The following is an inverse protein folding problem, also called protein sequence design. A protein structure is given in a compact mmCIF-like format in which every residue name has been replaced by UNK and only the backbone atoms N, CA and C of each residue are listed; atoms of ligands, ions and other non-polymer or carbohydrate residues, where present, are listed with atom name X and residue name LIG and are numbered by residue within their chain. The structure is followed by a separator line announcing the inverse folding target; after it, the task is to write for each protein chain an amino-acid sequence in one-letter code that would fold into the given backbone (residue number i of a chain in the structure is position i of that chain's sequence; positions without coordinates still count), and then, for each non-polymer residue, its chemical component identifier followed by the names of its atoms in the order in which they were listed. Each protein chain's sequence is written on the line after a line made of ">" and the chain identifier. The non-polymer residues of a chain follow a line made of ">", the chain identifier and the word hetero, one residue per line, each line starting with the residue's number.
data_IF_974970264498
#
_entry.id   IF_974970264498
#
_cell.length_a   1.000
_cell.length_b   1.000
_cell.length_c   1.000
_cell.angle_alpha   90.00
_cell.angle_beta   90.00
_cell.angle_gamma   90.00
#
_symmetry.space_group_name_H-M   'P 1'
#
loop_
_entity.id
_entity.type
_entity.pdbx_description
1 polymer ?
#
# COMPACT_ATOMS: atom_id res chain seq x y z
N UNK A 1 -12.92 20.72 -5.55
CA UNK A 1 -12.93 19.66 -5.97
C UNK A 1 -12.56 18.33 -4.38
N UNK A 2 -13.14 17.28 -4.19
CA UNK A 2 -12.69 16.33 -3.42
C UNK A 2 -10.81 15.97 -3.20
N UNK A 3 -10.38 15.82 -4.45
CA UNK A 3 -9.03 15.70 -3.92
C UNK A 3 -8.34 17.32 -3.77
N UNK A 4 -8.81 18.41 -4.68
CA UNK A 4 -8.55 19.51 -3.50
C UNK A 4 -8.56 19.41 -1.93
N UNK A 5 -9.12 19.49 -1.49
CA UNK A 5 -9.77 19.30 0.00
C UNK A 5 -8.98 18.58 0.86
N UNK A 6 -8.48 16.82 -0.09
CA UNK A 6 -8.16 15.79 0.82
C UNK A 6 -6.57 16.51 0.72
N UNK A 7 -6.17 17.02 -0.72
CA UNK A 7 -4.45 17.53 -1.07
C UNK A 7 -4.29 18.50 0.54
N UNK A 8 -5.57 19.68 0.19
CA UNK A 8 -5.11 20.97 1.66
C UNK A 8 -4.69 20.58 2.88
N UNK A 9 -5.56 19.77 3.42
CA UNK A 9 -5.45 18.67 4.64
C UNK A 9 -4.03 17.99 4.47
N UNK A 10 -4.04 17.48 3.77
CA UNK A 10 -2.97 16.52 3.73
C UNK A 10 -1.51 17.79 3.82
N UNK A 11 -1.77 18.72 2.84
CA UNK A 11 -0.24 19.77 2.84
C UNK A 11 -0.41 20.83 4.77
N UNK A 12 -1.66 20.85 5.07
CA UNK A 12 -1.27 21.08 6.32
C UNK A 12 -1.14 20.63 7.32
N UNK A 13 -1.60 19.38 7.22
CA UNK A 13 -0.43 18.08 8.17
C UNK A 13 0.68 17.65 7.60
N UNK A 14 1.11 17.68 6.85
CA UNK A 14 2.57 18.02 6.25
C UNK A 14 3.75 19.27 7.14
N UNK A 15 2.70 20.17 7.16
CA UNK A 15 3.78 21.62 7.69
C UNK A 15 3.32 21.34 9.44
N UNK A 16 2.90 20.58 10.10
CA UNK A 16 2.28 20.58 11.51
C UNK A 16 2.98 19.68 12.30
N UNK A 17 3.04 18.51 11.69
CA UNK A 17 3.52 17.26 12.18
C UNK A 17 4.38 16.91 11.45
N UNK A 18 5.75 16.78 12.57
CA UNK A 18 7.19 16.87 12.01
C UNK A 18 7.25 14.77 11.63
N UNK A 19 7.03 13.92 12.33
CA UNK A 19 6.86 12.64 12.16
C UNK A 19 6.51 12.98 10.46
N UNK A 20 5.27 12.83 10.40
CA UNK A 20 4.34 12.87 8.51
C UNK A 20 5.28 13.38 8.34
N UNK A 21 5.99 14.90 8.17
CA UNK A 21 6.80 15.15 7.75
C UNK A 21 8.13 14.97 7.47
N UNK A 22 8.48 14.00 7.82
CA UNK A 22 9.89 13.07 7.66
C UNK A 22 9.49 11.77 7.11
N UNK A 23 8.71 11.25 7.15
CA UNK A 23 8.10 10.03 6.57
C UNK A 23 8.11 10.52 5.18
N UNK A 24 7.45 11.39 4.79
CA UNK A 24 6.76 12.48 3.40
C UNK A 24 8.31 12.35 2.63
N UNK A 25 9.38 13.28 3.33
CA UNK A 25 11.00 14.16 2.96
C UNK A 25 11.79 12.65 2.37
N UNK A 26 11.54 11.94 3.04
CA UNK A 26 12.37 10.41 3.35
C UNK A 26 11.86 9.64 2.02
N UNK A 27 10.29 9.41 1.63
CA UNK A 27 9.50 9.00 0.38
C UNK A 27 10.42 9.73 -0.52
N UNK A 28 9.96 11.07 -0.62
CA UNK A 28 10.61 11.69 -1.56
C UNK A 28 12.47 11.52 -2.23
N UNK A 29 12.90 11.43 -1.06
CA UNK A 29 14.44 10.73 -1.41
C UNK A 29 14.72 9.80 -2.08
N UNK A 30 13.99 8.89 -1.17
CA UNK A 30 14.18 7.06 -1.68
C UNK A 30 13.41 7.53 -3.03
N UNK A 31 12.51 7.59 -3.62
CA UNK A 31 12.04 7.96 -4.94
C UNK A 31 13.08 8.25 -6.04
N UNK A 32 13.53 9.73 -5.34
CA UNK A 32 14.88 10.45 -6.12
C UNK A 32 16.26 9.43 -6.37
N UNK A 33 16.05 8.59 -5.35
CA UNK A 33 17.61 7.89 -5.47
C UNK A 33 17.65 6.04 -6.35
N UNK A 34 15.67 5.91 -6.48
CA UNK A 34 15.42 4.82 -7.18
C UNK A 34 14.70 5.17 -8.32
N UNK A 35 13.92 6.17 -8.84
CA UNK A 35 14.10 6.33 -9.87
C UNK A 35 13.80 8.02 -11.09
N UNK A 36 14.44 7.85 -12.05
CA UNK A 36 14.33 9.02 -12.56
C UNK A 36 13.18 10.16 -12.88
N UNK A 37 13.11 10.84 -11.81
CA UNK A 37 12.03 11.92 -11.96
C UNK A 37 11.86 12.39 -13.04
N UNK A 38 12.55 12.81 -14.40
CA UNK A 38 11.49 13.04 -15.37
C UNK A 38 11.33 11.96 -16.12
N UNK A 39 11.67 10.58 -15.95
CA UNK A 39 10.17 9.59 -17.03
C UNK A 39 9.28 9.78 -16.31
N UNK A 40 8.46 10.36 -15.08
CA UNK A 40 7.55 9.98 -14.21
C UNK A 40 6.69 11.14 -15.03
N UNK A 41 5.59 10.80 -15.67
CA UNK A 41 4.47 11.51 -16.29
C UNK A 41 3.76 11.83 -15.31
N UNK A 42 3.22 10.85 -14.36
CA UNK A 42 2.36 11.44 -13.45
C UNK A 42 2.24 10.65 -12.28
N UNK A 43 1.78 10.88 -10.81
CA UNK A 43 2.28 10.10 -10.12
C UNK A 43 0.01 9.97 -9.46
N UNK A 44 -0.42 8.65 -9.23
CA UNK A 44 -1.19 8.00 -9.09
C UNK A 44 -1.40 7.41 -7.29
N UNK A 45 -2.97 7.67 -6.67
CA UNK A 45 -2.96 7.05 -5.77
C UNK A 45 -4.34 6.48 -5.68
N UNK A 46 -4.43 5.37 -4.77
CA UNK A 46 -6.04 4.61 -5.03
C UNK A 46 -6.50 5.10 -3.48
N UNK A 47 -8.00 4.64 -3.33
CA UNK A 47 -8.80 5.44 -2.46
C UNK A 47 -8.61 4.72 -1.48
N UNK A 48 -8.62 4.99 0.30
CA UNK A 48 -8.04 6.06 0.43
C UNK A 48 -6.57 6.47 1.50
N UNK A 49 -5.99 5.33 2.02
CA UNK A 49 -5.20 5.91 2.11
C UNK A 49 -3.80 6.40 1.44
N UNK A 50 -3.62 5.88 0.44
CA UNK A 50 -2.83 5.69 -0.48
C UNK A 50 -2.60 7.57 -0.66
N UNK A 51 -3.75 8.00 -0.65
CA UNK A 51 -3.60 9.96 -1.31
C UNK A 51 -2.98 10.66 -0.16
N UNK A 52 -2.81 9.99 0.92
CA UNK A 52 -2.24 10.72 2.37
C UNK A 52 -0.42 10.91 2.03
N UNK A 53 -0.41 10.05 0.78
CA UNK A 53 1.21 9.96 0.57
C UNK A 53 1.38 10.46 -1.29
N UNK A 54 0.74 10.21 -1.81
CA UNK A 54 0.33 10.34 -3.12
C UNK A 54 0.06 11.74 -3.70
N UNK A 55 -0.80 12.36 -2.97
CA UNK A 55 -1.14 14.27 -3.08
C UNK A 55 -0.11 14.87 -2.79
N UNK A 56 0.94 14.72 -1.48
CA UNK A 56 1.60 15.81 -1.13
C UNK A 56 3.13 15.30 -2.13
N UNK A 57 3.32 14.40 -2.87
CA UNK A 57 4.49 13.48 -2.91
C UNK A 57 4.52 14.24 -4.92
N UNK A 58 3.10 14.39 -4.86
CA UNK A 58 2.69 14.94 -6.55
C UNK A 58 3.00 16.12 -6.57
N UNK A 59 2.76 17.03 -5.68
CA UNK A 59 3.03 18.49 -5.52
C UNK A 59 4.19 18.73 -5.19
N UNK A 60 5.12 17.67 -4.32
CA UNK A 60 6.85 18.64 -4.04
C UNK A 60 7.22 17.77 -5.39
N UNK A 61 7.26 16.92 -6.23
CA UNK A 61 7.91 16.77 -7.43
C UNK A 61 7.49 17.45 -8.37
N UNK A 62 6.46 18.27 -8.32
CA UNK A 62 5.67 18.98 -9.54
C UNK A 62 5.89 18.07 -10.73
N UNK A 63 4.63 17.12 -10.31
CA UNK A 63 3.71 16.12 -11.12
C UNK A 63 2.29 15.93 -10.99
N UNK A 64 1.89 16.27 -12.34
CA UNK A 64 0.22 15.85 -11.84
C UNK A 64 -0.19 14.89 -11.11
N UNK A 65 -1.27 14.66 -10.77
CA UNK A 65 -1.78 13.85 -9.90
C UNK A 65 -3.15 13.16 -10.52
N UNK A 66 -2.70 11.68 -10.29
CA UNK A 66 -4.44 10.75 -10.83
C UNK A 66 -4.73 10.21 -9.60
N UNK A 67 -5.98 10.55 -9.01
CA UNK A 67 -6.80 10.26 -7.81
C UNK A 67 -7.91 8.98 -8.31
N UNK A 68 -7.56 8.06 -7.98
CA UNK A 68 -8.61 7.02 -7.90
C UNK A 68 -9.20 6.75 -7.10
N UNK A 69 -10.60 6.71 -7.24
CA UNK A 69 -11.84 6.36 -6.17
C UNK A 69 -11.89 4.78 -6.11
N UNK A 70 -12.19 4.40 -5.05
CA UNK A 70 -12.97 2.85 -4.93
C UNK A 70 -13.98 2.59 -5.59
N UNK A 71 -15.09 3.16 -6.63
CA UNK A 71 -15.54 2.87 -7.53
C UNK A 71 -14.85 2.89 -8.98
N UNK A 72 -13.59 3.06 -8.94
CA UNK A 72 -12.46 3.03 -10.08
C UNK A 72 -12.78 4.18 -10.80
N UNK A 73 -13.87 5.15 -10.65
CA UNK A 73 -14.03 6.74 -11.29
C UNK A 73 -12.35 7.46 -10.78
N UNK A 74 -12.03 8.18 -11.81
CA UNK A 74 -11.00 8.73 -11.67
C UNK A 74 -10.90 10.55 -12.21
N UNK A 75 -9.81 11.36 -11.18
CA UNK A 75 -10.06 12.54 -11.60
C UNK A 75 -8.43 12.87 -11.58
N UNK A 76 -8.10 13.67 -12.24
CA UNK A 76 -6.59 14.34 -12.39
C UNK A 76 -6.49 15.89 -12.21
N UNK A 77 -5.56 16.37 -11.74
CA UNK A 77 -5.22 17.98 -11.64
C UNK A 77 -4.36 17.80 -11.80
N UNK A 78 -3.80 19.28 -11.41
CA UNK A 78 -2.34 19.62 -11.61
C UNK A 78 -1.50 19.42 -10.30
N UNK A 79 -0.54 19.61 -9.98
CA UNK A 79 0.38 19.21 -9.01
C UNK A 79 0.10 19.81 -7.79
N UNK A 80 -0.62 21.37 -8.07
CA UNK A 80 -1.47 22.30 -6.90
C UNK A 80 -2.66 22.21 -7.03
N UNK A 81 -3.66 20.97 -7.45
CA UNK A 81 -4.76 20.76 -7.28
C UNK A 81 -5.62 21.62 -7.69
N UNK A 82 -5.24 22.42 -8.51
CA UNK A 82 -5.95 23.69 -8.43
C UNK A 82 -7.04 23.40 -9.74
N UNK A 83 -6.52 22.99 -11.13
CA UNK A 83 -7.06 22.50 -12.55
C UNK A 83 -6.92 20.99 -12.77
N UNK A 84 -8.04 20.75 -13.21
CA UNK A 84 -8.43 19.60 -13.75
C UNK A 84 -8.18 19.15 -15.09
N UNK A 85 -7.66 18.38 -15.40
CA UNK A 85 -7.03 17.60 -16.56
C UNK A 85 -7.58 16.76 -17.12
N UNK A 86 -8.22 17.05 -18.49
CA UNK A 86 -8.94 15.74 -19.47
C UNK A 86 -8.10 14.43 -19.19
N UNK A 87 -8.74 12.94 -18.77
CA UNK A 87 -8.40 12.33 -19.26
C UNK A 87 -7.47 11.53 -20.26
N UNK A 88 -8.16 11.77 -21.64
CA UNK A 88 -7.29 12.02 -22.55
C UNK A 88 -5.75 12.08 -22.59
N UNK A 89 -5.16 12.96 -21.87
CA UNK A 89 -4.02 13.75 -22.30
C UNK A 89 -3.14 12.45 -21.69
N UNK A 90 -3.56 11.19 -21.13
CA UNK A 90 -2.50 10.63 -20.42
C UNK A 90 -2.46 9.51 -21.02
N UNK A 91 -2.80 9.43 -21.95
CA UNK A 91 -2.31 8.30 -23.11
C UNK A 91 -0.86 8.21 -23.66
N UNK A 92 -0.58 6.45 -23.17
CA UNK A 92 0.52 6.54 -23.25
C UNK A 92 2.33 7.16 -21.97
N UNK A 93 1.07 7.50 -21.27
CA UNK A 93 2.30 8.41 -19.85
C UNK A 93 2.32 7.29 -19.29
N UNK A 94 3.27 7.71 -18.25
CA UNK A 94 4.49 6.96 -17.38
C UNK A 94 4.33 7.24 -16.21
N UNK A 95 3.49 6.33 -15.25
CA UNK A 95 2.80 6.45 -13.95
C UNK A 95 3.36 5.81 -12.50
N UNK A 96 4.36 6.57 -11.50
CA UNK A 96 4.69 6.13 -10.68
C UNK A 96 3.14 6.25 -9.53
N UNK A 97 2.48 4.65 -9.21
CA UNK A 97 2.22 4.19 -8.25
C UNK A 97 2.21 4.69 -6.61
N UNK A 98 1.62 5.60 -5.82
CA UNK A 98 2.08 5.49 -4.32
C UNK A 98 1.19 4.98 -3.39
N UNK A 99 1.88 3.94 -2.69
CA UNK A 99 0.80 3.63 -1.40
C UNK A 99 1.39 3.39 0.20
N UNK A 100 0.27 3.42 1.05
CA UNK A 100 1.10 3.40 2.09
C UNK A 100 1.89 2.11 2.60
N UNK A 101 0.51 1.13 1.54
CA UNK A 101 1.54 -0.43 2.46
C UNK A 101 0.68 -1.29 1.54
N UNK A 102 2.20 -2.51 1.38
CA UNK A 102 1.63 -3.59 -0.09
C UNK A 102 1.59 -4.81 0.79
N UNK A 103 1.04 -5.82 0.74
CA UNK A 103 0.83 -7.03 1.10
C UNK A 103 1.09 -8.16 -0.07
N UNK A 104 -0.60 -8.22 -0.95
CA UNK A 104 -0.38 -9.22 -1.86
C UNK A 104 -0.29 -8.70 -3.16
N UNK A 105 -0.39 -7.51 -3.44
CA UNK A 105 -0.50 -6.47 -4.53
C UNK A 105 -1.94 -6.66 -5.28
N UNK A 106 -3.06 -7.13 -4.02
CA UNK A 106 -4.41 -7.52 -4.63
C UNK A 106 -4.99 -6.27 -5.12
N UNK A 107 -5.41 -4.89 -4.57
CA UNK A 107 -5.71 -3.80 -5.22
C UNK A 107 -4.85 -2.76 -6.43
N UNK A 108 -3.61 -3.80 -6.37
CA UNK A 108 -3.10 -3.02 -7.89
C UNK A 108 -3.14 -4.02 -8.92
N UNK A 109 -3.36 -5.32 -8.54
CA UNK A 109 -3.62 -6.61 -9.78
C UNK A 109 -5.43 -6.12 -9.92
N UNK A 110 -6.37 -6.04 -9.45
CA UNK A 110 -7.79 -5.98 -9.39
C UNK A 110 -8.14 -4.57 -9.98
N UNK A 111 -7.39 -3.35 -9.49
CA UNK A 111 -8.39 -2.16 -9.61
C UNK A 111 -6.87 -1.21 -10.11
N UNK A 112 -5.97 -1.25 -9.88
CA UNK A 112 -5.04 0.41 -9.97
C UNK A 112 -4.32 -0.08 -11.46
N UNK A 113 -4.04 -0.77 -11.55
CA UNK A 113 -3.20 -1.23 -13.04
C UNK A 113 -4.47 -1.06 -13.66
N UNK A 114 -5.55 -2.01 -13.99
CA UNK A 114 -6.48 -1.72 -14.93
C UNK A 114 -6.69 -0.64 -15.49
N UNK A 115 -7.22 0.33 -13.68
CA UNK A 115 -8.22 1.72 -14.30
C UNK A 115 -7.15 2.30 -15.00
N UNK A 116 -6.06 2.34 -14.67
CA UNK A 116 -4.65 3.35 -15.28
C UNK A 116 -4.53 2.83 -17.06
N UNK A 117 -4.07 1.90 -17.11
CA UNK A 117 -4.54 1.07 -18.55
C UNK A 117 -5.61 0.96 -19.07
N UNK A 118 -6.93 1.31 -18.14
CA UNK A 118 -8.40 1.60 -19.43
C UNK A 118 -7.88 3.20 -20.12
N UNK A 119 -6.72 3.90 -19.56
CA UNK A 119 -6.73 5.12 -19.59
C UNK A 119 -5.59 5.62 -21.26
N UNK A 120 -5.19 3.92 -21.38
CA UNK A 120 -4.08 4.15 -22.09
C UNK A 120 -2.84 4.50 -21.53
N UNK A 121 -2.66 4.72 -20.29
CA UNK A 121 -1.24 5.12 -19.40
C UNK A 121 -0.90 3.84 -18.55
N UNK A 122 0.53 3.76 -18.54
CA UNK A 122 0.68 2.19 -17.56
C UNK A 122 0.92 2.88 -15.79
N UNK A 123 1.37 2.14 -15.32
CA UNK A 123 2.01 1.53 -14.47
C UNK A 123 3.26 1.25 -14.46
N UNK A 124 4.57 2.06 -14.21
CA UNK A 124 5.96 1.62 -14.44
C UNK A 124 6.57 1.23 -13.69
N UNK A 125 6.18 2.14 -12.21
CA UNK A 125 6.84 2.02 -10.82
C UNK A 125 5.86 1.90 -9.47
N UNK A 126 5.93 1.23 -8.27
CA UNK A 126 5.27 1.32 -7.65
C UNK A 126 6.18 1.98 -6.30
N UNK A 127 6.26 3.18 -5.48
CA UNK A 127 6.50 3.02 -4.40
C UNK A 127 5.73 2.94 -2.93
N UNK A 128 6.02 2.45 -2.28
CA UNK A 128 5.34 1.99 -1.36
C UNK A 128 5.98 2.39 0.46
N UNK A 129 5.40 2.61 1.88
CA UNK A 129 6.08 2.90 3.03
C UNK A 129 6.65 1.81 3.28
N UNK A 130 5.56 0.80 2.91
CA UNK A 130 5.85 -0.97 4.14
C UNK A 130 5.46 -1.66 3.05
N UNK A 131 6.32 -2.88 2.66
CA UNK A 131 6.27 -3.92 2.25
C UNK A 131 6.02 -4.88 3.00
N UNK A 132 5.09 -5.89 3.68
CA UNK A 132 4.58 -7.28 4.40
C UNK A 132 5.56 -8.53 4.21
N UNK A 133 6.04 -8.41 2.73
CA UNK A 133 6.57 -9.27 2.10
C UNK A 133 5.48 -10.69 1.86
N UNK A 134 4.57 -10.36 1.41
CA UNK A 134 3.81 -11.65 1.03
C UNK A 134 3.18 -11.69 -0.23
N UNK A 135 4.73 -11.85 -0.85
CA UNK A 135 4.55 -11.76 -2.36
C UNK A 135 4.24 -10.86 -3.61
N UNK A 136 3.32 -9.61 -2.84
CA UNK A 136 3.48 -8.35 -3.58
C UNK A 136 3.90 -7.97 -4.59
N UNK A 137 5.50 -7.76 -4.43
CA UNK A 137 6.33 -7.22 -5.03
C UNK A 137 7.01 -7.98 -6.41
N UNK A 138 6.50 -9.19 -6.43
CA UNK A 138 6.74 -10.80 -6.87
C UNK A 138 6.13 -10.36 -8.25
N UNK A 139 4.11 -10.32 -7.64
CA UNK A 139 3.46 -10.04 -8.54
C UNK A 139 3.23 -8.38 -9.00
N UNK A 140 3.70 -7.43 -8.83
CA UNK A 140 3.84 -6.13 -9.51
C UNK A 140 5.32 -6.34 -11.02
N UNK A 141 6.50 -7.21 -10.40
CA UNK A 141 6.98 -7.32 -10.95
C UNK A 141 6.86 -8.25 -12.48
N UNK A 142 5.94 -9.14 -12.34
CA UNK A 142 5.15 -9.55 -13.21
C UNK A 142 4.07 -9.40 -14.27
N UNK A 143 3.97 -7.91 -13.19
CA UNK A 143 3.15 -7.08 -14.18
C UNK A 143 3.40 -5.71 -14.94
N UNK A 144 5.13 -6.11 -14.91
CA UNK A 144 5.84 -4.92 -15.45
C UNK A 144 5.97 -3.80 -14.13
N UNK A 145 5.84 -3.86 -13.25
CA UNK A 145 5.95 -2.97 -12.38
C UNK A 145 6.95 -2.67 -11.74
N UNK A 146 8.00 -2.01 -11.66
CA UNK A 146 8.82 -2.34 -10.40
C UNK A 146 8.50 -1.91 -8.96
N UNK A 147 8.76 -2.24 -7.87
CA UNK A 147 8.35 -2.22 -6.83
C UNK A 147 9.27 -1.78 -5.99
N UNK A 148 9.36 -0.54 -5.31
CA UNK A 148 10.22 -0.48 -3.96
C UNK A 148 9.72 -0.31 -3.11
N UNK A 149 10.16 -0.39 -1.91
CA UNK A 149 9.21 -0.24 -0.47
C UNK A 149 10.38 0.18 0.36
N UNK A 150 10.21 0.92 1.50
CA UNK A 150 11.00 1.70 2.22
C UNK A 150 11.16 1.13 3.40
N UNK A 151 10.56 0.32 3.75
CA UNK A 151 10.36 -0.44 4.60
C UNK A 151 9.86 -1.90 4.46
N UNK A 152 10.84 -2.71 4.54
CA UNK A 152 10.14 -4.57 4.81
C UNK A 152 9.92 -5.20 6.10
N UNK A 153 8.77 -5.75 5.93
CA UNK A 153 8.46 -6.61 7.29
C UNK A 153 8.79 -7.80 6.98
N UNK A 154 10.12 -8.03 7.35
CA UNK A 154 11.25 -9.45 7.57
C UNK A 154 12.12 -9.90 8.34
N UNK A 155 12.93 -10.77 8.50
CA UNK A 155 13.63 -10.86 9.47
C UNK A 155 14.59 -10.59 10.10
N UNK A 156 15.17 -9.59 9.32
CA UNK A 156 16.27 -8.42 9.42
C UNK A 156 15.23 -7.32 10.13
N UNK A 157 14.27 -6.78 10.17
CA UNK A 157 13.60 -5.81 10.48
C UNK A 157 13.19 -6.79 12.45
N UNK A 158 13.07 -7.71 12.14
CA UNK A 158 13.23 -8.73 13.68
C UNK A 158 14.04 -8.62 14.86
N UNK A 159 14.88 -8.95 14.18
CA UNK A 159 15.97 -9.32 14.57
C UNK A 159 16.75 -7.98 15.19
N UNK A 160 16.71 -6.76 14.32
CA UNK A 160 16.87 -5.16 14.61
C UNK A 160 15.97 -5.10 15.90
N UNK A 161 14.91 -5.78 16.12
CA UNK A 161 13.51 -5.03 17.21
C UNK A 161 13.71 -5.53 17.91
N UNK A 162 14.50 -7.09 18.26
CA UNK A 162 14.97 -8.29 19.01
C UNK A 162 16.80 -7.22 19.77
N UNK A 163 17.23 -7.40 18.93
CA UNK A 163 18.83 -6.09 19.37
C UNK A 163 18.42 -5.07 19.78
N UNK A 164 17.27 -4.53 19.82
CA UNK A 164 16.96 -3.06 20.19
C UNK A 164 16.20 -3.40 21.63
N UNK A 165 15.88 -4.80 22.19
CA UNK A 165 14.74 -5.21 23.04
C UNK A 165 13.49 -4.08 23.02
N UNK A 166 12.83 -3.79 21.55
CA UNK A 166 11.47 -3.81 21.05
C UNK A 166 10.54 -4.95 21.67
N UNK A 167 11.22 -6.15 21.08
CA UNK A 167 10.55 -7.01 21.34
C UNK A 167 10.91 -8.09 21.93
N UNK A 168 10.80 -9.36 23.07
CA UNK A 168 11.51 -10.61 23.55
C UNK A 168 12.00 -11.61 22.32
N UNK A 169 12.67 -12.55 22.97
CA UNK A 169 13.20 -13.75 21.82
C UNK A 169 11.69 -14.45 21.71
N UNK A 170 10.57 -14.89 22.54
CA UNK A 170 9.38 -15.61 22.46
C UNK A 170 8.53 -15.29 21.43
N UNK A 171 8.58 -13.92 21.47
CA UNK A 171 7.60 -12.69 20.13
C UNK A 171 8.39 -12.92 19.05
N UNK A 172 10.20 -12.58 18.77
CA UNK A 172 10.55 -12.62 17.90
C UNK A 172 10.79 -14.30 17.26
N UNK A 173 11.08 -15.33 17.55
CA UNK A 173 10.70 -16.63 16.82
C UNK A 173 8.98 -16.59 16.64
N UNK A 174 8.38 -16.36 17.48
CA UNK A 174 6.55 -16.34 17.01
C UNK A 174 6.44 -15.58 15.54
N UNK A 175 7.31 -14.37 15.23
CA UNK A 175 7.24 -13.80 14.07
C UNK A 175 7.93 -14.49 13.50
N UNK A 176 9.02 -14.76 13.24
CA UNK A 176 9.90 -15.75 12.38
C UNK A 176 8.89 -17.16 11.54
N UNK A 177 8.57 -17.63 13.07
CA UNK A 177 7.73 -18.94 12.03
C UNK A 177 6.56 -18.43 11.52
N UNK A 178 5.66 -17.69 12.02
CA UNK A 178 4.56 -16.90 10.86
C UNK A 178 5.29 -16.98 9.47
N UNK A 179 6.34 -16.08 9.09
CA UNK A 179 6.75 -15.46 8.21
C UNK A 179 7.38 -16.60 7.24
N UNK A 180 8.25 -17.69 8.20
CA UNK A 180 8.50 -18.95 7.40
C UNK A 180 7.29 -19.68 6.88
N UNK A 181 5.80 -19.86 7.50
CA UNK A 181 5.09 -20.36 7.15
C UNK A 181 3.54 -20.25 7.50
N UNK A 182 2.92 -19.21 7.37
CA UNK A 182 1.64 -18.55 8.12
C UNK A 182 0.87 -19.48 7.80
N UNK A 183 0.95 -20.47 6.93
CA UNK A 183 -0.92 -21.21 7.48
C UNK A 183 -0.32 -22.37 8.05
N UNK A 184 0.44 -23.16 8.25
CA UNK A 184 1.14 -23.73 9.48
C UNK A 184 1.29 -23.03 10.92
N UNK A 185 1.39 -21.87 10.99
CA UNK A 185 1.43 -21.10 11.89
C UNK A 185 -0.20 -20.87 12.56
N UNK A 186 -0.62 -20.20 11.35
CA UNK A 186 -2.46 -20.05 11.53
C UNK A 186 -3.16 -21.12 11.83
N UNK A 187 -2.79 -22.62 11.37
CA UNK A 187 -3.70 -24.10 11.80
C UNK A 187 -3.57 -24.20 13.04
N UNK A 188 -1.49 -24.15 13.69
CA UNK A 188 -1.89 -24.67 15.40
C UNK A 188 -2.24 -23.55 15.72
N UNK A 189 -2.51 -22.52 15.53
CA UNK A 189 -2.55 -21.45 16.57
C UNK A 189 -4.55 -22.00 16.87
N UNK A 190 -5.51 -22.05 15.70
CA UNK A 190 -6.76 -22.27 15.42
C UNK A 190 -6.89 -23.75 16.71
N UNK A 191 -6.46 -24.16 15.90
CA UNK A 191 -6.29 -26.03 16.95
C UNK A 191 -5.86 -25.79 18.80
N UNK A 192 -4.89 -24.76 18.59
CA UNK A 192 -4.92 -24.61 20.07
C UNK A 192 -5.63 -23.47 20.58
N UNK A 193 -6.89 -22.99 19.75
CA UNK A 193 -7.34 -21.68 20.40
C UNK A 193 -8.96 -21.64 19.59
N UNK A 194 -9.54 -23.21 20.03
CA UNK A 194 -10.39 -23.36 19.33
C UNK A 194 -11.57 -22.34 19.65
N UNK A 195 -11.70 -21.69 20.81
CA UNK A 195 -12.75 -20.63 20.71
C UNK A 195 -12.80 -19.58 20.53
N UNK A 196 -11.26 -19.45 19.30
CA UNK A 196 -11.31 -18.00 19.05
C UNK A 196 -12.16 -17.96 17.47
N UNK A 197 -12.74 -19.00 16.58
CA UNK A 197 -13.30 -18.70 15.59
C UNK A 197 -14.83 -18.52 16.01
N UNK A 198 -15.53 -19.29 17.42
CA UNK A 198 -16.67 -18.98 17.78
C UNK A 198 -16.46 -17.80 18.37
N UNK A 199 -15.64 -17.14 19.35
CA UNK A 199 -15.85 -15.56 19.34
C UNK A 199 -15.61 -14.67 18.31
N UNK A 200 -14.86 -14.93 17.17
CA UNK A 200 -14.99 -14.31 15.44
C UNK A 200 -16.49 -14.12 15.13
N UNK A 201 -17.18 -15.06 15.59
CA UNK A 201 -18.51 -15.22 14.70
C UNK A 201 -19.48 -14.75 15.25
N UNK A 202 -19.55 -14.34 16.89
CA UNK A 202 -20.51 -13.26 17.59
C UNK A 202 -19.80 -12.10 17.52
N UNK A 203 -18.78 -11.90 16.68
CA UNK A 203 -18.35 -10.81 16.62
C UNK A 203 -19.09 -9.45 15.88
N UNK A 204 -18.06 -8.50 15.37
CA UNK A 204 -18.95 -7.62 14.22
C UNK A 204 -19.06 -8.53 13.10
N UNK A 205 -19.83 -7.92 12.66
CA UNK A 205 -19.95 -8.40 10.87
C UNK A 205 -18.99 -8.47 9.81
N UNK A 206 -18.04 -8.32 9.49
CA UNK A 206 -17.42 -8.08 8.81
C UNK A 206 -16.25 -9.44 9.60
N UNK A 207 -15.68 -9.29 10.87
CA UNK A 207 -15.21 -10.56 11.79
C UNK A 207 -16.05 -11.78 11.39
N UNK A 208 -17.10 -11.69 11.58
CA UNK A 208 -18.30 -12.99 11.62
C UNK A 208 -18.03 -13.27 9.87
N UNK A 209 -18.11 -12.79 9.26
CA UNK A 209 -18.26 -12.84 7.88
C UNK A 209 -16.74 -14.05 7.21
N UNK A 210 -15.38 -13.10 7.75
CA UNK A 210 -14.65 -13.50 7.70
C UNK A 210 -14.08 -15.11 8.61
N UNK A 211 -15.11 -15.40 10.05
CA UNK A 211 -14.53 -16.31 10.26
C UNK A 211 -15.43 -17.56 9.59
N UNK A 212 -16.83 -17.23 9.10
CA UNK A 212 -17.50 -18.25 8.00
C UNK A 212 -16.41 -18.66 7.00
N UNK A 213 -16.20 -17.35 6.35
CA UNK A 213 -15.39 -18.05 4.83
C UNK A 213 -14.22 -18.99 5.57
N UNK A 214 -13.70 -18.82 6.28
CA UNK A 214 -12.51 -19.57 7.16
C UNK A 214 -13.33 -20.74 7.27
N UNK A 215 -13.97 -21.30 7.84
CA UNK A 215 -14.76 -22.48 8.22
C UNK A 215 -15.51 -22.69 6.80
N UNK A 216 -16.22 -22.44 6.01
CA UNK A 216 -16.79 -22.88 5.05
C UNK A 216 -15.61 -23.89 3.78
N UNK A 217 -14.89 -22.96 3.65
CA UNK A 217 -13.58 -23.40 2.92
C UNK A 217 -12.59 -24.24 3.50
N UNK A 218 -12.23 -24.55 4.92
CA UNK A 218 -11.82 -25.21 5.42
C UNK A 218 -9.95 -25.19 4.79
N UNK A 219 -10.02 -23.38 5.36
CA UNK A 219 -9.35 -22.74 4.65
C UNK A 219 -7.36 -23.30 5.07
N UNK A 220 -7.52 -24.13 6.59
CA UNK A 220 -6.14 -24.46 7.32
C UNK A 220 -6.98 -25.66 7.53
N UNK A 221 -7.70 -26.89 7.29
CA UNK A 221 -7.67 -28.07 7.34
C UNK A 221 -8.13 -28.16 8.80
N UNK A 222 -8.76 -27.59 9.38
CA UNK A 222 -9.36 -28.05 10.85
C UNK A 222 -10.07 -28.94 10.93
#
# INVERSE_FOLDING_TARGET
>A
SLPRKVFEKTFEHYNENKIYKSVIDEMISFIKENINISEIDYISGGERRDWFFSNIIANKLNKPHITIYKDLSMVITDSEFETTIDLSEVKNAKVLHIADLITEASSYIRAWIPSIESLGAKICWSTVVVDRMQGGKEKLEASNVKSFSMINIDETLFKKALDMKIINLTQYEMLKNFYENPDKTMRTFLINHPEFLENALKSDEKTASRAKLCIDNNLYNL
#
